data_IF_448356009180
#
_entry.id   IF_448356009180
#
_cell.length_a   1.000
_cell.length_b   1.000
_cell.length_c   1.000
_cell.angle_alpha   90.00
_cell.angle_beta   90.00
_cell.angle_gamma   90.00
#
_symmetry.space_group_name_H-M   'P 1'
#
loop_
_entity.id
_entity.type
_entity.pdbx_description
1 polymer ?
#
# COMPACT_ATOMS: atom_id res chain seq x y z
N UNK A 1 21.59 13.84 -4.28
CA UNK A 1 21.12 13.19 -5.89
C UNK A 1 20.74 12.06 -5.64
N UNK A 2 22.16 10.80 -5.90
CA UNK A 2 21.86 9.86 -5.91
C UNK A 2 21.09 8.87 -4.73
N UNK A 3 21.28 9.58 -3.33
CA UNK A 3 20.59 9.18 -2.05
C UNK A 3 18.78 9.91 -2.28
N UNK A 4 18.47 10.66 -3.00
CA UNK A 4 17.49 10.71 -3.07
C UNK A 4 16.39 9.81 -4.20
N UNK A 5 16.98 9.86 -5.23
CA UNK A 5 16.62 9.11 -6.56
C UNK A 5 16.48 7.86 -5.66
N UNK A 6 17.25 6.91 -4.92
CA UNK A 6 17.23 5.65 -4.23
C UNK A 6 15.98 5.99 -3.25
N UNK A 7 16.21 6.40 -2.79
CA UNK A 7 14.51 6.79 -1.83
C UNK A 7 13.30 6.50 -2.17
N UNK A 8 12.85 7.57 -3.13
CA UNK A 8 12.02 7.72 -4.28
C UNK A 8 11.92 6.50 -5.07
N UNK A 9 12.51 5.62 -4.95
CA UNK A 9 12.10 4.01 -5.11
C UNK A 9 11.86 2.89 -4.22
N UNK A 10 13.02 3.20 -3.22
CA UNK A 10 13.37 2.11 -1.97
C UNK A 10 12.03 2.03 -1.03
N UNK A 11 11.50 3.23 -1.37
CA UNK A 11 10.35 4.05 -0.15
C UNK A 11 9.51 3.14 -0.24
N UNK A 12 8.36 3.11 -1.93
CA UNK A 12 7.35 3.23 -1.90
C UNK A 12 7.36 1.06 -2.11
N UNK A 13 8.77 0.62 -2.39
CA UNK A 13 8.48 -0.86 -2.66
C UNK A 13 8.87 -1.01 -1.49
N UNK A 14 9.17 -0.34 -0.29
CA UNK A 14 9.29 -1.16 0.73
C UNK A 14 8.52 -1.55 1.97
N UNK A 15 7.17 -0.41 1.64
CA UNK A 15 6.04 -0.19 1.85
C UNK A 15 5.06 -1.41 1.39
N UNK A 16 4.73 -1.35 -0.13
CA UNK A 16 4.39 -2.32 -0.93
C UNK A 16 4.86 -4.12 -0.40
N UNK A 17 5.76 -4.25 0.33
CA UNK A 17 6.34 -5.59 0.51
C UNK A 17 6.09 -5.68 1.78
N UNK A 18 6.15 -4.43 3.27
CA UNK A 18 5.73 -5.03 4.24
C UNK A 18 4.26 -4.76 4.53
N UNK A 19 3.16 -4.66 3.78
CA UNK A 19 1.91 -4.43 3.56
C UNK A 19 1.72 -6.01 3.49
N UNK A 20 1.90 -6.53 2.60
CA UNK A 20 1.85 -7.95 2.27
C UNK A 20 2.05 -9.03 2.84
N UNK A 21 3.62 -8.76 3.92
CA UNK A 21 3.31 -9.47 5.06
C UNK A 21 2.53 -9.49 6.41
N UNK A 22 2.30 -8.09 6.23
CA UNK A 22 1.31 -7.99 7.48
C UNK A 22 -0.52 -7.49 7.43
N UNK A 23 -0.57 -7.99 6.18
CA UNK A 23 -2.10 -7.98 6.10
C UNK A 23 -2.69 -9.36 5.83
N UNK A 24 -1.78 -9.87 4.57
CA UNK A 24 -2.12 -11.09 3.88
C UNK A 24 -1.92 -12.20 4.92
N UNK A 25 -2.76 -13.53 4.84
CA UNK A 25 -2.20 -14.62 5.57
C UNK A 25 -1.32 -15.45 4.74
N UNK A 26 -0.14 -16.15 5.55
CA UNK A 26 0.70 -16.74 5.14
C UNK A 26 0.00 -18.20 4.54
N UNK A 27 0.68 -18.70 3.61
CA UNK A 27 -0.04 -19.99 2.46
C UNK A 27 0.02 -21.12 3.36
N UNK A 28 0.06 -21.42 4.42
CA UNK A 28 -0.05 -22.78 5.10
C UNK A 28 -1.56 -22.59 5.61
N UNK A 29 -2.21 -21.46 6.20
CA UNK A 29 -3.25 -20.74 6.23
C UNK A 29 -4.35 -21.54 5.41
N UNK A 30 -4.13 -21.18 4.43
CA UNK A 30 -4.93 -21.35 3.25
C UNK A 30 -4.77 -23.11 2.85
N UNK A 31 -4.05 -23.77 2.76
CA UNK A 31 -3.60 -25.06 3.03
C UNK A 31 -4.56 -26.00 4.09
N UNK A 32 -4.59 -25.44 5.52
CA UNK A 32 -4.71 -25.51 6.61
C UNK A 32 -6.38 -25.94 6.21
N UNK A 33 -7.02 -24.35 6.04
CA UNK A 33 -8.50 -24.22 6.08
C UNK A 33 -9.77 -24.59 4.97
N UNK A 34 -8.14 -24.85 3.86
CA UNK A 34 -9.14 -25.94 2.48
C UNK A 34 -9.10 -24.34 1.86
N UNK A 35 -8.77 -23.21 1.56
CA UNK A 35 -9.27 -21.71 1.40
C UNK A 35 -8.33 -22.22 0.15
N UNK A 36 -9.29 -21.53 -1.51
CA UNK A 36 -8.41 -21.51 -2.70
C UNK A 36 -7.16 -20.34 -2.32
N UNK A 37 -6.03 -20.74 -3.27
CA UNK A 37 -5.09 -19.56 -3.25
C UNK A 37 -5.89 -18.32 -4.26
N UNK A 38 -6.63 -18.41 -5.33
CA UNK A 38 -7.57 -17.56 -5.88
C UNK A 38 -8.22 -16.41 -4.79
N UNK A 39 -9.21 -16.99 -3.88
CA UNK A 39 -10.11 -16.41 -2.86
C UNK A 39 -8.91 -15.46 -2.09
N UNK A 40 -7.79 -16.19 -1.46
CA UNK A 40 -7.29 -15.22 -0.83
C UNK A 40 -6.39 -14.30 -1.74
N UNK A 41 -6.02 -14.26 -2.56
CA UNK A 41 -5.78 -13.05 -3.79
C UNK A 41 -6.80 -11.83 -3.62
N UNK A 42 -8.09 -12.69 -4.20
CA UNK A 42 -9.05 -11.72 -4.73
C UNK A 42 -9.48 -10.91 -3.08
N UNK A 43 -9.58 -11.40 -2.29
CA UNK A 43 -9.54 -10.69 -0.70
C UNK A 43 -8.85 -10.04 -0.52
N UNK A 44 -7.55 -10.26 -0.46
CA UNK A 44 -6.12 -9.43 -0.02
C UNK A 44 -5.84 -7.94 -1.32
N UNK A 45 -5.98 -8.63 -2.57
CA UNK A 45 -4.77 -8.51 -3.29
C UNK A 45 -5.59 -7.69 -4.65
N UNK A 46 -6.31 -8.49 -5.39
CA UNK A 46 -6.52 -8.01 -6.83
C UNK A 46 -7.98 -7.55 -6.59
N UNK A 47 -9.07 -7.61 -5.92
CA UNK A 47 -10.52 -7.13 -6.03
C UNK A 47 -10.40 -5.66 -5.63
N UNK A 48 -10.95 -4.40 -6.67
CA UNK A 48 -10.84 -3.39 -6.67
C UNK A 48 -11.21 -2.46 -5.18
N UNK A 49 -11.76 -3.26 -3.97
CA UNK A 49 -12.07 -3.02 -2.82
C UNK A 49 -10.71 -3.18 -2.13
N UNK A 50 -10.18 -4.75 -2.37
CA UNK A 50 -8.93 -4.73 -1.28
C UNK A 50 -7.67 -3.76 -1.43
N UNK A 51 -7.93 -3.52 -3.20
CA UNK A 51 -6.72 -2.42 -3.08
C UNK A 51 -6.95 -0.76 -3.16
N UNK A 52 -8.43 -0.91 -2.57
CA UNK A 52 -8.67 0.61 -1.82
C UNK A 52 -8.19 0.42 -0.77
N UNK A 53 -8.25 -0.25 0.42
CA UNK A 53 -7.89 -0.48 1.58
C UNK A 53 -6.50 -0.73 1.71
N UNK A 54 -6.14 -1.48 0.99
CA UNK A 54 -4.68 -1.31 0.97
C UNK A 54 -4.12 0.28 0.91
N UNK A 55 -4.19 0.63 -0.03
CA UNK A 55 -4.00 2.33 -0.62
C UNK A 55 -4.01 3.37 0.43
N UNK A 56 -5.55 2.89 0.97
CA UNK A 56 -5.85 3.74 2.43
C UNK A 56 -4.60 3.50 3.38
N UNK A 57 -3.88 2.49 3.74
CA UNK A 57 -2.98 2.65 4.73
C UNK A 57 -1.66 3.50 4.75
N UNK A 58 -1.64 3.99 3.13
CA UNK A 58 -0.66 4.73 3.39
C UNK A 58 -0.24 6.58 3.10
N UNK A 59 -1.86 7.01 3.37
CA UNK A 59 -2.14 8.34 3.30
C UNK A 59 -0.91 9.18 4.10
N UNK A 60 -0.86 8.67 5.19
CA UNK A 60 0.53 9.61 5.84
C UNK A 60 1.90 9.40 5.41
N UNK A 61 2.22 8.55 4.65
CA UNK A 61 3.59 8.14 3.78
C UNK A 61 3.76 8.88 2.81
N UNK A 62 2.27 9.10 1.85
CA UNK A 62 2.06 10.12 0.98
C UNK A 62 2.68 11.40 1.49
N UNK A 63 1.86 11.14 2.37
CA UNK A 63 2.32 13.10 2.99
C UNK A 63 3.76 13.52 3.47
N UNK A 64 4.66 12.65 3.90
CA UNK A 64 5.71 12.55 3.80
C UNK A 64 6.68 12.56 2.94
N UNK A 65 6.40 11.67 2.17
CA UNK A 65 6.91 11.71 1.05
C UNK A 65 6.93 12.79 0.15
N UNK A 66 6.06 13.41 0.15
CA UNK A 66 5.69 15.15 -0.36
C UNK A 66 6.48 16.11 0.45
N UNK A 67 6.47 16.09 1.30
CA UNK A 67 7.30 16.95 2.17
C UNK A 67 9.08 16.84 2.31
N UNK A 68 9.27 15.23 1.90
CA UNK A 68 10.80 15.39 1.64
C UNK A 68 11.07 15.21 -0.08
N UNK A 69 10.23 15.78 -1.07
CA UNK A 69 10.38 15.98 -1.96
C UNK A 69 10.49 14.60 -3.43
N UNK A 70 9.84 13.50 -2.64
CA UNK A 70 10.48 11.99 -3.23
C UNK A 70 8.95 12.11 -3.99
N UNK A 71 8.14 12.93 -4.18
CA UNK A 71 7.18 12.63 -4.60
C UNK A 71 7.13 13.38 -6.29
N UNK A 72 8.43 13.14 -6.70
CA UNK A 72 9.11 13.39 -8.02
C UNK A 72 8.32 12.93 -9.38
N UNK A 73 8.42 13.14 -10.90
CA UNK A 73 7.91 12.16 -11.29
C UNK A 73 7.92 10.59 -11.64
N UNK A 74 9.17 10.34 -11.09
CA UNK A 74 9.84 8.80 -10.60
C UNK A 74 9.06 8.43 -9.30
N UNK A 75 8.86 9.03 -8.80
CA UNK A 75 8.40 8.96 -7.06
C UNK A 75 6.70 8.07 -7.25
N UNK A 76 6.00 9.33 -8.34
CA UNK A 76 4.66 8.84 -7.87
C UNK A 76 4.23 8.02 -9.30
N UNK A 77 5.24 7.54 -10.13
CA UNK A 77 5.57 6.39 -10.79
C UNK A 77 5.26 5.39 -10.36
N UNK A 78 6.46 5.19 -9.56
CA UNK A 78 6.83 4.43 -8.82
C UNK A 78 5.55 3.53 -7.76
N UNK A 79 4.92 4.61 -6.67
CA UNK A 79 3.95 4.57 -6.12
C UNK A 79 2.65 4.04 -6.85
N UNK A 80 2.11 4.58 -7.86
CA UNK A 80 1.45 3.62 -8.65
C UNK A 80 1.45 2.82 -9.44
N UNK A 81 2.85 2.52 -9.72
CA UNK A 81 3.20 0.19 -9.94
C UNK A 81 3.30 -0.17 -8.58
N UNK A 82 3.28 0.15 -7.77
CA UNK A 82 3.01 -0.54 -6.57
C UNK A 82 1.46 -0.79 -6.28
N UNK A 83 1.16 -0.27 -6.35
CA UNK A 83 -0.66 0.02 -6.27
C UNK A 83 -1.11 0.30 -4.83
N UNK A 84 0.02 1.67 -4.28
CA UNK A 84 -0.10 2.18 -3.17
C UNK A 84 -0.47 3.78 -3.10
N UNK A 85 -0.42 3.91 -4.51
CA UNK A 85 -0.82 5.95 -5.01
C UNK A 85 -2.00 6.07 -4.31
N UNK A 86 -2.39 7.44 -4.02
CA UNK A 86 -3.96 7.40 -3.44
C UNK A 86 -3.58 9.19 -3.09
N UNK A 87 -4.23 9.85 -2.26
CA UNK A 87 -4.84 10.66 -1.33
C UNK A 87 -3.53 10.87 -0.25
N UNK A 88 -3.03 11.81 -0.16
CA UNK A 88 -2.10 12.29 1.06
C UNK A 88 -3.34 12.99 2.35
N UNK A 89 -2.38 11.93 3.52
CA UNK A 89 -3.24 12.56 4.60
C UNK A 89 -2.83 13.75 5.16
N UNK A 90 -4.22 14.47 5.19
CA UNK A 90 -3.84 15.97 5.75
C UNK A 90 -3.56 16.41 6.53
N UNK A 91 -3.31 15.49 7.67
CA UNK A 91 -3.17 15.24 9.30
C UNK A 91 -2.81 13.94 9.87
N UNK A 92 -2.03 14.05 10.63
CA UNK A 92 -1.33 12.76 11.43
C UNK A 92 -2.43 12.41 12.06
N UNK A 93 -2.84 11.07 12.13
CA UNK A 93 -3.89 10.37 12.51
C UNK A 93 -5.20 10.76 12.01
N UNK A 94 -5.06 11.00 10.70
CA UNK A 94 -6.66 11.06 10.38
C UNK A 94 -7.30 9.32 10.01
N UNK A 95 -8.67 9.53 10.14
CA UNK A 95 -9.25 8.59 10.24
C UNK A 95 -9.48 7.91 8.33
N UNK A 96 -8.64 6.26 8.35
CA UNK A 96 -9.25 6.27 6.89
C UNK A 96 -10.91 6.12 6.62
N UNK A 97 -11.71 6.97 6.07
CA UNK A 97 -13.43 7.19 6.22
C UNK A 97 -13.59 5.74 5.11
N UNK A 98 -12.65 5.88 4.23
CA UNK A 98 -13.41 4.80 2.83
C UNK A 98 -13.23 3.60 3.60
N UNK A 99 -11.90 3.11 4.20
CA UNK A 99 -11.48 1.96 4.94
C UNK A 99 -12.48 1.74 6.11
N UNK A 100 -13.15 2.38 7.05
CA UNK A 100 -14.64 2.54 7.58
C UNK A 100 -15.68 1.90 7.59
N UNK A 101 -15.80 3.12 6.23
CA UNK A 101 -17.32 2.40 5.10
C UNK A 101 -17.40 1.47 4.28
N UNK A 102 -15.95 0.82 4.47
CA UNK A 102 -15.97 -0.43 3.78
C UNK A 102 -15.72 -1.95 4.29
N UNK A 103 -15.84 -1.65 5.46
CA UNK A 103 -15.56 -2.50 6.61
C UNK A 103 -16.84 -3.14 7.78
#
# INVERSE_FOLDING_TARGET
>A
MADEAFACVAFPLTLRWLAHEIVAPPKSFGEEFGIPREVIKDAFWRSPHSRKILAGYFGEMRSLSEELGLMNRVGRWVWKRCGIDGEAARYRGVPDREAVALA
#
